data_IF_556608458135
#
_entry.id   IF_556608458135
#
_cell.length_a   1.000
_cell.length_b   1.000
_cell.length_c   1.000
_cell.angle_alpha   90.00
_cell.angle_beta   90.00
_cell.angle_gamma   90.00
#
_symmetry.space_group_name_H-M   'P 1'
#
loop_
_entity.id
_entity.type
_entity.pdbx_description
1 polymer ?
#
# COMPACT_ATOMS: atom_id res chain seq x y z
N UNK A 1 -9.94 -0.47 -9.65
CA UNK A 1 -9.04 -1.33 -8.20
C UNK A 1 -8.93 -2.28 -9.24
N UNK A 2 -7.20 -2.15 -9.07
CA UNK A 2 -5.96 -2.84 -9.38
C UNK A 2 -5.77 -4.31 -8.74
N UNK A 3 -4.64 -4.65 -9.44
CA UNK A 3 -4.17 -6.11 -8.23
C UNK A 3 -3.31 -5.97 -8.40
N UNK A 4 -2.24 -6.07 -7.32
CA UNK A 4 -0.91 -6.13 -7.50
C UNK A 4 -0.13 -7.65 -6.99
N UNK A 5 0.13 -8.38 -8.20
CA UNK A 5 0.68 -9.44 -7.04
C UNK A 5 2.21 -9.31 -6.85
N UNK A 6 2.46 -10.03 -5.31
CA UNK A 6 3.69 -9.92 -4.77
C UNK A 6 4.46 -11.45 -4.52
N UNK A 7 5.05 -11.73 -5.50
CA UNK A 7 5.81 -12.95 -5.64
C UNK A 7 6.05 -13.54 -4.22
N UNK A 8 7.01 -12.41 -3.45
CA UNK A 8 7.21 -13.16 -2.46
C UNK A 8 6.38 -13.74 -1.18
N UNK A 9 5.12 -12.42 -1.09
CA UNK A 9 4.36 -13.19 -0.33
C UNK A 9 3.25 -14.06 -0.89
N UNK A 10 3.63 -14.30 -1.81
CA UNK A 10 2.52 -15.59 -3.18
C UNK A 10 0.96 -15.05 -2.99
N UNK A 11 0.87 -13.60 -2.77
CA UNK A 11 -0.68 -13.06 -2.74
C UNK A 11 -0.65 -12.01 -3.54
N UNK A 12 -2.01 -12.15 -3.90
CA UNK A 12 -2.73 -11.00 -4.61
C UNK A 12 -2.64 -9.64 -3.65
N UNK A 13 -2.27 -8.52 -3.81
CA UNK A 13 -3.14 -7.41 -3.11
C UNK A 13 -3.66 -6.45 -3.62
N UNK A 14 -5.17 -6.41 -3.52
CA UNK A 14 -5.47 -5.36 -4.13
C UNK A 14 -5.80 -4.06 -3.89
N UNK A 15 -5.37 -2.99 -4.76
CA UNK A 15 -5.36 -1.42 -4.50
C UNK A 15 -6.76 -0.83 -4.99
N UNK A 16 -7.05 0.12 -4.30
CA UNK A 16 -8.21 1.67 -4.81
C UNK A 16 -7.37 2.67 -4.91
N UNK A 17 -8.02 3.48 -5.72
CA UNK A 17 -7.31 4.97 -5.81
C UNK A 17 -7.79 5.64 -4.43
N UNK A 18 -6.77 6.21 -4.11
CA UNK A 18 -7.13 6.98 -3.15
C UNK A 18 -8.13 8.35 -3.05
N UNK A 19 -8.83 8.72 -2.32
CA UNK A 19 -9.69 9.60 -2.15
C UNK A 19 -8.82 10.90 -2.36
N UNK A 20 -9.71 11.94 -2.76
CA UNK A 20 -9.00 13.14 -2.88
C UNK A 20 -8.41 13.81 -1.18
N UNK A 21 -9.50 13.28 -0.33
CA UNK A 21 -8.90 13.28 1.33
C UNK A 21 -7.69 12.67 1.90
N UNK A 22 -7.49 11.52 1.26
CA UNK A 22 -6.79 10.78 1.38
C UNK A 22 -4.76 11.43 0.81
N UNK A 23 -4.99 11.79 -0.55
CA UNK A 23 -4.25 12.50 -1.06
C UNK A 23 -3.71 13.61 -0.55
N UNK A 24 -4.10 14.33 -0.02
CA UNK A 24 -3.92 15.68 0.08
C UNK A 24 -3.24 15.46 1.73
N UNK A 25 -3.79 14.19 2.45
CA UNK A 25 -2.59 13.78 3.89
C UNK A 25 -1.68 13.35 3.45
N UNK A 26 -0.96 12.37 2.50
CA UNK A 26 -0.45 11.84 1.58
C UNK A 26 0.59 13.29 1.55
N UNK A 27 -0.03 13.87 0.80
CA UNK A 27 1.15 15.43 -0.10
C UNK A 27 1.71 15.36 1.13
N UNK A 28 1.39 16.09 1.97
CA UNK A 28 1.88 16.74 3.69
C UNK A 28 2.61 15.83 4.05
N UNK A 29 2.37 14.92 3.87
CA UNK A 29 3.09 13.07 4.63
C UNK A 29 4.43 13.54 4.26
N UNK A 30 4.48 13.08 3.05
CA UNK A 30 5.87 13.25 1.98
C UNK A 30 6.93 14.33 2.17
N UNK A 31 6.23 15.39 2.16
CA UNK A 31 7.21 16.77 2.74
C UNK A 31 8.00 16.73 4.04
N UNK A 32 7.21 15.74 4.93
CA UNK A 32 7.67 15.75 6.29
C UNK A 32 8.68 13.85 6.48
N UNK A 33 7.84 13.19 6.12
CA UNK A 33 7.81 11.97 6.15
C UNK A 33 7.36 10.98 5.49
N UNK A 34 8.29 10.12 4.37
CA UNK A 34 8.21 9.80 3.11
C UNK A 34 7.70 8.08 3.30
N UNK A 35 8.17 7.84 4.19
CA UNK A 35 7.77 6.02 5.02
C UNK A 35 6.34 6.85 5.67
N UNK A 36 6.05 7.37 6.45
CA UNK A 36 4.77 7.56 6.96
C UNK A 36 3.84 7.81 6.23
N UNK A 37 4.27 8.49 5.06
CA UNK A 37 3.20 8.88 3.71
C UNK A 37 3.03 7.34 3.19
N UNK A 38 3.65 6.81 2.52
CA UNK A 38 3.82 5.29 1.99
C UNK A 38 2.72 4.73 3.26
N UNK A 39 3.59 4.37 4.13
CA UNK A 39 2.11 3.61 5.29
C UNK A 39 1.05 3.44 4.93
N UNK A 40 0.47 5.22 5.30
CA UNK A 40 -0.68 5.80 5.03
C UNK A 40 -1.63 5.61 4.02
N UNK A 41 -0.50 5.97 3.04
CA UNK A 41 -1.09 5.35 1.34
C UNK A 41 -1.71 3.92 1.36
N UNK A 42 -1.08 3.30 1.65
CA UNK A 42 -0.92 1.20 1.29
C UNK A 42 -2.14 1.07 2.19
N UNK A 43 -1.92 1.74 3.47
CA UNK A 43 -3.38 1.21 4.55
C UNK A 43 -4.67 1.52 3.81
N UNK A 44 -4.65 2.76 3.52
CA UNK A 44 -6.04 3.53 2.88
C UNK A 44 -6.42 2.78 1.35
N UNK A 45 -5.06 2.09 0.95
CA UNK A 45 -5.76 2.22 -0.81
C UNK A 45 -5.55 0.28 -0.67
N UNK A 46 -5.36 -0.15 -0.27
CA UNK A 46 -5.17 -1.76 -0.08
C UNK A 46 -5.88 -2.61 0.30
N UNK A 47 -6.97 -2.85 -0.20
CA UNK A 47 -8.88 -3.23 0.17
C UNK A 47 -8.28 -5.01 0.68
N UNK A 48 -6.99 -5.87 -0.31
CA UNK A 48 -6.88 -7.22 0.19
C UNK A 48 -5.19 -7.28 -0.13
N UNK A 49 -5.16 -8.44 0.86
CA UNK A 49 -5.51 -8.63 2.29
C UNK A 49 -6.38 -7.34 3.30
N UNK A 50 -7.36 -8.36 4.14
CA UNK A 50 -8.07 -6.80 4.85
C UNK A 50 -7.24 -6.60 6.09
N UNK A 51 -6.16 -5.35 6.12
CA UNK A 51 -5.20 -5.12 7.05
C UNK A 51 -6.08 -4.62 8.06
N UNK A 52 -7.25 -4.39 7.85
CA UNK A 52 -8.88 -4.14 8.87
C UNK A 52 -9.24 -5.27 9.66
N UNK A 53 -8.81 -6.00 9.15
CA UNK A 53 -9.79 -7.27 9.80
C UNK A 53 -9.33 -7.24 11.51
N UNK A 54 -10.33 -7.62 12.51
CA UNK A 54 -10.10 -7.99 13.57
C UNK A 54 -9.08 -8.94 14.31
N UNK A 55 -8.99 -10.22 13.62
CA UNK A 55 -7.98 -11.38 13.79
C UNK A 55 -6.68 -10.70 13.68
N UNK A 56 -6.53 -10.06 12.46
CA UNK A 56 -5.42 -9.25 12.43
C UNK A 56 -4.66 -7.99 13.51
N UNK A 57 -5.64 -7.53 13.77
CA UNK A 57 -5.51 -6.70 14.90
C UNK A 57 -5.30 -7.20 16.13
N UNK A 58 -6.02 -8.25 16.47
CA UNK A 58 -5.71 -9.00 17.55
C UNK A 58 -4.07 -9.95 17.51
N UNK A 59 -3.98 -9.97 16.37
CA UNK A 59 -2.64 -10.74 16.36
C UNK A 59 -1.16 -9.90 16.03
N UNK A 60 -1.48 -8.40 15.94
CA UNK A 60 -0.52 -7.62 15.95
C UNK A 60 -0.77 -6.33 17.07
N UNK A 61 -1.01 -5.91 18.17
CA UNK A 61 -1.07 -4.90 18.34
C UNK A 61 -0.51 -3.79 18.13
N UNK A 62 -0.66 -3.34 17.49
CA UNK A 62 0.34 -2.24 16.79
C UNK A 62 -0.45 -0.72 17.25
N UNK A 63 0.05 0.13 18.00
CA UNK A 63 0.05 1.69 18.54
C UNK A 63 -0.75 2.17 17.64
N UNK A 64 -0.41 1.96 15.88
CA UNK A 64 -1.06 2.70 14.74
C UNK A 64 -1.53 1.77 14.12
N UNK A 65 -2.56 1.78 13.41
CA UNK A 65 -3.23 0.86 11.97
C UNK A 65 -2.39 0.44 11.40
N UNK A 66 -1.70 2.17 11.05
CA UNK A 66 -0.94 1.80 9.61
C UNK A 66 0.38 1.03 9.63
N UNK A 67 0.72 0.63 10.88
CA UNK A 67 1.99 -0.45 11.14
C UNK A 67 2.00 -1.40 10.91
N UNK A 68 0.80 -2.27 10.73
CA UNK A 68 0.79 -3.45 10.50
C UNK A 68 1.32 -3.63 9.02
N UNK A 69 1.31 -2.73 8.70
CA UNK A 69 1.21 -2.42 7.03
C UNK A 69 3.13 -2.55 6.91
N UNK A 70 3.58 -2.39 8.00
CA UNK A 70 5.67 -2.56 8.03
C UNK A 70 5.60 -4.21 8.49
N UNK A 71 4.34 -4.56 8.93
CA UNK A 71 4.62 -6.04 9.31
C UNK A 71 4.51 -7.14 8.28
N UNK A 72 3.22 -6.58 7.31
CA UNK A 72 3.21 -7.79 6.13
C UNK A 72 4.27 -7.19 5.04
N UNK A 73 4.14 -5.78 4.79
CA UNK A 73 4.90 -5.35 3.39
C UNK A 73 6.12 -4.69 4.39
N UNK A 74 7.14 -5.65 3.25
CA UNK A 74 8.38 -4.79 3.53
C UNK A 74 8.26 -3.34 2.99
N UNK A 75 9.63 -2.05 3.20
CA UNK A 75 9.72 -0.83 2.77
C UNK A 75 9.81 -1.05 1.19
N UNK A 76 10.45 -1.62 0.77
CA UNK A 76 10.49 -1.90 -0.55
C UNK A 76 9.24 -2.44 -1.24
N UNK A 77 8.62 -3.02 -0.72
CA UNK A 77 7.33 -3.19 -1.32
C UNK A 77 5.89 -2.17 -1.10
N UNK A 78 6.38 -1.26 0.12
CA UNK A 78 5.36 -0.46 0.70
C UNK A 78 5.46 0.81 -0.26
N UNK A 79 6.78 0.92 -0.63
CA UNK A 79 7.17 2.03 -1.86
C UNK A 79 7.17 2.09 -3.31
N UNK A 80 6.48 0.60 -3.81
CA UNK A 80 6.20 -0.19 -5.18
C UNK A 80 5.18 0.02 -5.12
N UNK A 81 4.12 -0.26 -3.71
CA UNK A 81 2.45 0.00 -4.11
C UNK A 81 2.39 1.11 -4.43
N UNK A 82 3.05 2.13 -3.33
CA UNK A 82 2.76 3.35 -3.48
C UNK A 82 3.10 4.20 -4.52
N UNK A 83 4.38 4.01 -5.26
CA UNK A 83 4.71 4.05 -6.46
C UNK A 83 3.84 3.52 -7.56
N UNK A 84 2.70 3.01 -7.56
CA UNK A 84 2.46 2.23 -8.03
C UNK A 84 0.64 2.99 -8.36
N UNK A 85 0.41 3.32 -7.16
CA UNK A 85 -0.48 3.82 -6.31
C UNK A 85 -0.63 5.55 -6.94
N UNK A 86 0.42 6.23 -6.92
CA UNK A 86 0.43 7.00 -7.62
C UNK A 86 0.46 7.49 -9.41
N UNK A 87 1.16 6.19 -9.14
CA UNK A 87 2.10 6.53 -10.68
C UNK A 87 0.94 5.97 -11.38
N UNK A 88 -0.02 5.46 -11.64
CA UNK A 88 -1.27 5.07 -11.88
C UNK A 88 -1.59 6.87 -12.54
N UNK A 89 -1.54 7.51 -12.40
CA UNK A 89 -1.37 8.96 -12.83
C UNK A 89 -1.01 9.49 -13.97
N UNK A 90 0.54 8.26 -14.15
CA UNK A 90 1.41 8.76 -14.96
C UNK A 90 1.72 7.44 -15.74
N UNK A 91 0.49 7.35 -16.65
CA UNK A 91 0.49 6.48 -18.06
C UNK A 91 1.89 5.48 -18.23
N UNK A 92 1.37 4.23 -17.60
CA UNK A 92 2.38 3.12 -19.23
C UNK A 92 3.78 2.74 -18.67
N UNK A 93 4.27 2.25 -17.55
CA UNK A 93 5.31 1.70 -17.08
C UNK A 93 5.72 0.56 -16.60
N UNK A 94 4.80 -0.29 -16.46
CA UNK A 94 5.61 -1.80 -16.50
C UNK A 94 4.25 -2.96 -16.36
N UNK A 95 3.66 -3.22 -17.40
CA UNK A 95 3.35 -4.45 -17.89
C UNK A 95 4.82 -5.16 -18.33
N UNK A 96 5.06 -5.66 -16.61
CA UNK A 96 6.54 -6.51 -16.65
C UNK A 96 6.30 -7.27 -15.35
N UNK A 97 4.87 -8.49 -15.22
CA UNK A 97 5.50 -9.69 -14.84
C UNK A 97 3.89 -10.21 -15.22
N UNK A 98 3.80 -10.83 -16.89
CA UNK A 98 3.39 -11.88 -17.26
C UNK A 98 4.29 -11.86 -18.23
N UNK A 99 5.26 -13.09 -17.86
CA UNK A 99 5.18 -14.38 -18.74
C UNK A 99 6.39 -15.42 -19.08
N UNK A 100 6.02 -16.84 -18.75
CA UNK A 100 6.82 -18.22 -18.98
C UNK A 100 7.34 -18.13 -17.43
#
# INVERSE_FOLDING_TARGET
MEEIYISRLGIGVSIIEPNSEVKRKIDALVKKDMVAAFKELVFNCVVKPDLKDPKLKKTFPCTNESDIVCKLFTLGELKYIADEIIGIKNDVVTKRIKSY
#
